data_IF_765201843685
#
_entry.id   IF_765201843685
#
_cell.length_a   1.000
_cell.length_b   1.000
_cell.length_c   1.000
_cell.angle_alpha   90.00
_cell.angle_beta   90.00
_cell.angle_gamma   90.00
#
_symmetry.space_group_name_H-M   'P 1'
#
loop_
_entity.id
_entity.type
_entity.pdbx_description
1 polymer ?
#
# COMPACT_ATOMS: atom_id res chain seq x y z
N UNK A 1 -4.36 18.73 -9.66
CA UNK A 1 -3.95 18.75 -8.23
C UNK A 1 -4.05 17.90 -7.45
N UNK A 2 -3.05 17.31 -6.47
CA UNK A 2 -3.12 16.56 -5.11
C UNK A 2 -3.23 16.67 -3.74
N UNK A 3 -3.31 16.10 -3.06
CA UNK A 3 -3.58 15.96 -1.30
C UNK A 3 -2.86 16.99 -0.72
N UNK A 4 -1.07 16.66 -1.35
CA UNK A 4 0.05 18.03 -1.00
C UNK A 4 -0.43 19.10 -1.26
N UNK A 5 -1.16 19.36 -2.66
CA UNK A 5 -0.92 21.26 -3.22
C UNK A 5 -1.85 21.56 -2.45
N UNK A 6 -2.88 20.57 -1.80
CA UNK A 6 -4.14 21.44 -1.07
C UNK A 6 -3.84 21.24 0.39
N UNK A 7 -2.73 20.58 0.96
CA UNK A 7 -2.06 20.93 2.37
C UNK A 7 -1.42 22.27 2.05
N UNK A 8 -0.32 22.60 1.48
CA UNK A 8 -0.17 23.73 0.85
C UNK A 8 -0.41 24.60 1.14
N UNK A 9 -1.53 24.88 0.12
CA UNK A 9 -2.50 25.72 -0.21
C UNK A 9 -3.36 26.28 1.17
N UNK A 10 -3.52 25.37 2.21
CA UNK A 10 -4.24 25.76 3.45
C UNK A 10 -3.08 26.57 4.37
N UNK A 11 -1.83 26.40 4.63
CA UNK A 11 -0.70 26.42 4.97
C UNK A 11 -0.79 28.00 4.24
N UNK A 12 -0.31 28.40 2.92
CA UNK A 12 -0.61 29.50 2.37
C UNK A 12 -1.83 30.67 2.58
N UNK A 13 -2.87 30.14 2.97
CA UNK A 13 -4.18 31.04 3.18
C UNK A 13 -3.51 31.15 4.60
N UNK A 14 -3.19 30.44 5.64
CA UNK A 14 -2.82 30.69 7.13
C UNK A 14 -2.02 32.00 6.88
N UNK A 15 -0.46 31.39 5.95
CA UNK A 15 0.40 32.83 5.74
C UNK A 15 0.08 33.69 5.34
N UNK A 16 -1.46 34.06 4.63
CA UNK A 16 -1.85 35.69 4.16
C UNK A 16 -1.10 35.67 2.36
N UNK A 17 -0.90 34.64 1.83
CA UNK A 17 -0.02 34.48 0.53
C UNK A 17 -0.83 33.78 -0.37
N UNK A 18 -2.57 33.31 -0.01
CA UNK A 18 -3.18 33.15 -0.99
C UNK A 18 -4.85 32.95 -0.28
N UNK A 19 -5.38 33.49 -1.24
CA UNK A 19 -6.78 33.94 -1.10
C UNK A 19 -7.93 32.75 -0.34
N UNK A 20 -8.99 32.53 0.38
CA UNK A 20 -9.82 31.64 0.88
C UNK A 20 -10.64 30.82 -0.70
N UNK A 21 -10.85 31.76 -1.94
CA UNK A 21 -11.32 31.56 -3.00
C UNK A 21 -10.23 30.80 -4.10
N UNK A 22 -8.91 31.20 -4.01
CA UNK A 22 -7.78 30.40 -4.44
C UNK A 22 -7.56 28.91 -4.18
N UNK A 23 -7.68 28.84 -2.31
CA UNK A 23 -8.15 27.55 -1.89
C UNK A 23 -9.60 26.52 -2.54
N UNK A 24 -10.29 27.59 -2.63
CA UNK A 24 -12.14 26.66 -3.06
C UNK A 24 -11.75 25.92 -3.83
N UNK A 25 -11.04 26.78 -5.11
CA UNK A 25 -10.85 26.61 -6.50
C UNK A 25 -9.90 25.14 -6.76
N UNK A 26 -9.19 25.18 -5.75
CA UNK A 26 -8.09 24.19 -5.75
C UNK A 26 -8.60 22.69 -4.93
N UNK A 27 -9.74 22.92 -3.95
CA UNK A 27 -10.27 22.08 -3.80
C UNK A 27 -11.42 21.21 -4.38
N UNK A 28 -12.24 22.30 -5.28
CA UNK A 28 -12.54 21.71 -6.67
C UNK A 28 -12.36 21.00 -7.19
N UNK A 29 -10.72 21.10 -8.17
CA UNK A 29 -10.21 20.40 -9.10
C UNK A 29 -9.06 19.65 -8.43
N UNK A 30 -9.13 19.29 -6.85
CA UNK A 30 -8.09 18.36 -6.21
C UNK A 30 -8.45 16.92 -6.51
N UNK A 31 -7.89 15.59 -6.65
CA UNK A 31 -8.20 14.46 -6.89
C UNK A 31 -8.98 14.02 -7.73
N UNK A 32 -9.50 14.34 -9.10
CA UNK A 32 -10.12 14.30 -10.07
C UNK A 32 -10.88 12.92 -10.26
N UNK A 33 -10.61 12.00 -9.96
CA UNK A 33 -10.76 11.01 -9.94
C UNK A 33 -11.09 10.10 -9.26
N UNK A 34 -12.12 8.93 -8.79
CA UNK A 34 -12.13 7.86 -7.75
C UNK A 34 -11.17 6.93 -7.69
N UNK A 35 -11.45 6.32 -6.60
CA UNK A 35 -10.69 5.49 -5.89
C UNK A 35 -9.92 5.84 -4.47
N UNK A 36 -8.79 5.35 -3.98
CA UNK A 36 -7.77 6.30 -3.12
C UNK A 36 -7.03 7.02 -3.60
N UNK A 37 -5.98 8.23 -2.94
CA UNK A 37 -5.51 9.17 -3.31
C UNK A 37 -4.16 8.47 -4.10
N UNK A 38 -3.44 9.23 -4.51
CA UNK A 38 -2.55 8.65 -5.93
C UNK A 38 -1.01 8.30 -5.17
N UNK A 39 -0.94 9.01 -3.57
CA UNK A 39 0.38 8.98 -3.07
C UNK A 39 0.30 7.56 -2.33
N UNK A 40 1.49 7.74 -1.32
CA UNK A 40 1.65 6.17 -0.60
C UNK A 40 1.10 6.97 0.85
N UNK A 41 -0.60 7.27 0.69
CA UNK A 41 -0.62 7.25 2.19
C UNK A 41 -1.79 6.04 2.53
N UNK A 42 -2.34 5.92 4.13
CA UNK A 42 -2.33 4.75 4.23
C UNK A 42 -3.41 3.61 3.90
N UNK A 43 -4.70 4.60 2.46
CA UNK A 43 -5.03 3.44 2.00
C UNK A 43 -4.05 2.52 0.95
N UNK A 44 -3.18 3.53 0.15
CA UNK A 44 -2.53 2.68 -0.67
C UNK A 44 -1.39 1.50 -0.19
N UNK A 45 -0.83 1.96 0.99
CA UNK A 45 -0.44 1.32 1.89
C UNK A 45 -0.69 0.16 2.03
N UNK A 46 -2.12 0.16 2.52
CA UNK A 46 -2.74 -0.92 3.10
C UNK A 46 -2.66 -1.89 1.68
N UNK A 47 -3.19 -1.21 0.63
CA UNK A 47 -3.43 -1.93 -0.39
C UNK A 47 -2.54 -2.80 -0.66
N UNK A 48 -1.27 -2.21 -0.78
CA UNK A 48 -0.21 -2.83 -1.16
C UNK A 48 0.46 -4.41 -0.12
N UNK A 49 0.39 -3.82 0.86
CA UNK A 49 0.68 -4.83 1.63
C UNK A 49 -0.42 -5.91 1.98
N UNK A 50 -1.87 -5.63 1.56
CA UNK A 50 -2.52 -6.67 1.72
C UNK A 50 -2.55 -7.55 0.42
N UNK A 51 -1.73 -7.44 -0.32
CA UNK A 51 -1.36 -7.94 -1.72
C UNK A 51 -0.25 -8.48 -1.09
N UNK A 52 0.94 -8.23 -0.53
CA UNK A 52 2.35 -8.61 -0.07
C UNK A 52 1.83 -9.99 0.80
N UNK A 53 0.58 -9.49 1.82
CA UNK A 53 -0.08 -11.02 2.83
C UNK A 53 -0.73 -12.08 1.93
N UNK A 54 -0.73 -11.64 0.78
CA UNK A 54 -1.57 -12.70 -0.23
C UNK A 54 -2.93 -12.79 0.26
N UNK A 55 -3.43 -11.64 0.84
CA UNK A 55 -5.45 -11.75 1.13
C UNK A 55 -5.87 -10.68 -0.05
N UNK A 56 -4.90 -10.55 -1.15
CA UNK A 56 -5.73 -9.72 -2.33
C UNK A 56 -4.86 -10.34 -3.59
N UNK A 57 -5.19 -10.33 -4.56
CA UNK A 57 -4.58 -10.92 -5.90
C UNK A 57 -3.45 -9.72 -6.62
N UNK A 58 -2.24 -10.51 -7.36
CA UNK A 58 -1.14 -9.21 -7.52
C UNK A 58 -1.99 -8.57 -8.63
N UNK A 59 -1.46 -7.14 -8.09
CA UNK A 59 -1.87 -5.82 -9.25
C UNK A 59 -2.94 -5.22 -8.34
N UNK A 60 -3.95 -5.57 -7.58
CA UNK A 60 -4.67 -5.20 -5.96
C UNK A 60 -4.38 -3.99 -5.39
N UNK A 61 -2.88 -4.06 -5.34
CA UNK A 61 -2.29 -2.79 -4.46
C UNK A 61 -1.89 -1.49 -5.37
N UNK A 62 -1.89 -1.81 -6.63
CA UNK A 62 -1.38 -0.86 -7.30
C UNK A 62 -2.04 -0.36 -8.85
N UNK A 63 -3.13 -1.29 -9.40
CA UNK A 63 -3.75 -0.78 -10.32
C UNK A 63 -4.74 0.49 -10.52
N UNK A 64 -4.87 1.41 -10.92
CA UNK A 64 -5.61 2.77 -10.76
C UNK A 64 -7.55 2.01 -10.85
N UNK A 65 -7.91 2.79 -10.01
CA UNK A 65 -9.60 2.37 -9.88
C UNK A 65 -9.90 2.83 -11.03
N UNK A 66 -10.02 3.78 -11.68
CA UNK A 66 -9.91 4.05 -13.29
C UNK A 66 -10.26 3.12 -14.57
N UNK A 67 -8.88 2.15 -14.34
CA UNK A 67 -8.80 1.65 -15.63
C UNK A 67 -9.76 -0.09 -15.32
N UNK A 68 -9.98 -0.52 -16.60
CA UNK A 68 -10.80 -1.50 -16.77
C UNK A 68 -9.72 -2.81 -16.41
N UNK A 69 -8.87 -3.18 -16.17
CA UNK A 69 -7.77 -3.64 -15.55
C UNK A 69 -8.46 -4.09 -14.23
N UNK A 70 -8.88 -3.13 -13.26
CA UNK A 70 -9.40 -2.97 -11.69
C UNK A 70 -11.20 -3.51 -11.98
N UNK A 71 -11.63 -3.83 -13.03
CA UNK A 71 -12.98 -4.67 -13.13
C UNK A 71 -12.66 -5.74 -13.16
N UNK A 72 -11.81 -5.94 -14.16
CA UNK A 72 -11.49 -7.16 -14.62
C UNK A 72 -10.62 -8.67 -13.15
N UNK A 73 -9.84 -7.65 -12.08
CA UNK A 73 -9.21 -8.17 -11.29
C UNK A 73 -10.17 -8.51 -10.21
N UNK A 74 -11.62 -7.58 -9.96
CA UNK A 74 -12.83 -7.39 -9.34
C UNK A 74 -13.18 -9.09 -9.49
N UNK A 75 -13.82 -9.31 -10.89
CA UNK A 75 -14.07 -10.58 -11.24
C UNK A 75 -13.00 -11.74 -10.79
N UNK A 76 -12.01 -11.51 -10.76
CA UNK A 76 -11.23 -12.95 -10.95
C UNK A 76 -10.78 -12.77 -9.42
N UNK A 77 -11.45 -12.03 -8.53
CA UNK A 77 -11.05 -11.83 -6.62
C UNK A 77 -12.13 -12.40 -6.47
N UNK A 78 -13.41 -12.55 -7.20
CA UNK A 78 -14.90 -13.11 -6.90
C UNK A 78 -15.07 -14.57 -7.39
N UNK A 79 -14.25 -14.85 -8.29
CA UNK A 79 -13.85 -16.52 -8.62
C UNK A 79 -12.92 -17.42 -7.71
N UNK A 80 -11.23 -16.46 -7.41
CA UNK A 80 -11.25 -16.74 -6.40
C UNK A 80 -11.51 -17.20 -5.04
N UNK A 81 -12.50 -16.72 -4.49
CA UNK A 81 -12.52 -16.51 -3.17
C UNK A 81 -13.88 -17.90 -3.64
N UNK A 82 -14.74 -18.34 -4.29
CA UNK A 82 -15.06 -19.17 -5.21
C UNK A 82 -14.28 -20.58 -4.89
N UNK A 83 -12.98 -20.70 -5.53
CA UNK A 83 -11.84 -21.53 -5.22
C UNK A 83 -11.46 -21.89 -3.71
N UNK A 84 -10.96 -21.11 -3.00
CA UNK A 84 -10.60 -20.59 -1.42
C UNK A 84 -11.23 -21.59 -0.66
N UNK A 85 -13.30 -21.05 -0.73
CA UNK A 85 -14.14 -22.13 -0.39
C UNK A 85 -14.13 -23.53 -0.49
N UNK A 86 -14.00 -24.05 -1.84
CA UNK A 86 -13.57 -25.30 -2.26
C UNK A 86 -12.66 -25.85 -1.78
N UNK A 87 -11.73 -25.24 -1.53
CA UNK A 87 -10.31 -25.70 -0.98
C UNK A 87 -9.80 -25.76 0.28
N UNK A 88 -11.21 -25.58 1.07
CA UNK A 88 -11.29 -25.04 2.47
C UNK A 88 -10.04 -24.32 2.60
N UNK A 89 -10.01 -23.40 2.05
CA UNK A 89 -8.17 -22.32 2.45
C UNK A 89 -8.78 -21.03 3.53
N UNK A 90 -8.27 -20.84 4.62
CA UNK A 90 -8.87 -20.01 5.46
C UNK A 90 -7.91 -18.63 5.89
N UNK A 91 -8.60 -17.40 6.03
CA UNK A 91 -7.39 -17.10 6.05
C UNK A 91 -6.49 -16.91 6.98
N UNK A 92 -6.48 -17.62 7.78
CA UNK A 92 -4.87 -18.69 8.73
C UNK A 92 -4.36 -18.99 7.88
N UNK A 93 -4.87 -19.56 6.97
CA UNK A 93 -3.82 -20.43 6.40
C UNK A 93 -2.87 -19.54 5.21
N UNK A 94 -3.18 -18.25 5.17
CA UNK A 94 -2.47 -17.62 4.31
C UNK A 94 -1.99 -16.18 5.18
N UNK A 95 -2.55 -16.00 6.65
CA UNK A 95 -2.20 -15.13 7.49
C UNK A 95 -1.15 -15.59 8.27
N UNK A 96 -0.15 -15.46 7.87
CA UNK A 96 0.99 -16.91 8.47
C UNK A 96 1.93 -15.81 8.94
N UNK A 97 2.90 -16.13 9.74
CA UNK A 97 4.22 -15.28 10.79
C UNK A 97 5.32 -14.79 8.97
N UNK A 98 5.20 -15.87 8.21
CA UNK A 98 6.19 -15.54 7.13
C UNK A 98 5.75 -14.73 6.69
N UNK A 99 4.29 -14.32 6.23
CA UNK A 99 3.40 -13.60 5.17
C UNK A 99 3.39 -11.95 6.03
N UNK A 100 3.18 -11.95 6.94
CA UNK A 100 3.84 -10.82 7.84
C UNK A 100 4.68 -10.33 8.01
N UNK A 101 6.28 -11.33 8.16
CA UNK A 101 7.33 -10.48 7.79
C UNK A 101 7.55 -10.18 6.92
N UNK A 102 7.15 -10.70 5.21
CA UNK A 102 7.02 -10.24 3.96
C UNK A 102 6.48 -8.50 3.84
N UNK A 103 5.41 -8.84 4.44
CA UNK A 103 4.53 -7.44 4.74
C UNK A 103 5.61 -6.41 5.29
N UNK A 104 6.25 -6.50 6.25
CA UNK A 104 7.16 -5.71 7.06
C UNK A 104 8.31 -5.39 6.30
N UNK A 105 8.80 -6.12 5.52
CA UNK A 105 10.00 -5.37 4.36
C UNK A 105 9.41 -5.28 3.57
N UNK A 106 8.19 -5.52 2.87
CA UNK A 106 7.70 -4.53 1.58
C UNK A 106 7.45 -3.12 2.26
N UNK A 107 6.73 -3.25 3.25
CA UNK A 107 6.42 -1.41 3.83
C UNK A 107 7.22 -0.83 4.05
N UNK A 108 8.84 -1.33 4.68
CA UNK A 108 9.84 -0.30 5.05
C UNK A 108 10.32 -0.18 3.17
N UNK A 109 10.43 -1.06 2.59
CA UNK A 109 11.07 -0.75 1.29
C UNK A 109 10.10 0.22 0.23
N UNK A 110 9.22 -0.07 0.22
CA UNK A 110 8.23 1.30 -0.73
C UNK A 110 7.75 2.38 0.49
N UNK A 111 8.29 2.64 1.77
CA UNK A 111 8.48 3.73 2.41
C UNK A 111 6.11 3.85 2.60
N UNK A 112 5.88 2.63 3.60
CA UNK A 112 4.33 3.07 3.49
C UNK A 112 4.22 4.37 4.81
N UNK A 113 3.30 4.23 4.88
CA UNK A 113 2.56 5.38 5.90
C UNK A 113 2.60 4.40 7.50
N UNK A 114 2.57 5.79 8.34
CA UNK A 114 2.98 5.12 9.55
C UNK A 114 2.07 4.38 10.32
N UNK A 115 0.34 4.27 10.05
CA UNK A 115 -0.29 3.38 10.09
C UNK A 115 -0.36 2.37 10.04
N UNK A 116 0.08 1.86 8.99
CA UNK A 116 0.92 0.72 8.69
C UNK A 116 1.38 -0.43 9.95
N UNK A 117 2.10 0.26 11.04
CA UNK A 117 2.47 -0.28 11.80
C UNK A 117 1.28 -0.74 13.07
N UNK A 118 0.66 0.02 12.72
CA UNK A 118 -0.60 -0.34 13.98
C UNK A 118 -1.72 -1.30 13.40
N UNK A 119 -1.66 -1.57 11.82
CA UNK A 119 -2.82 -1.95 11.60
C UNK A 119 -2.00 -3.41 11.16
N UNK A 120 -0.76 -3.86 10.88
CA UNK A 120 -0.19 -5.05 10.61
C UNK A 120 0.18 -5.97 11.94
N UNK A 121 0.46 -4.85 13.05
CA UNK A 121 0.38 -5.77 14.35
C UNK A 121 -1.54 -6.07 14.66
N UNK A 122 -1.87 -5.19 14.72
CA UNK A 122 -3.45 -5.55 14.64
C UNK A 122 -3.77 -7.20 13.69
N UNK A 123 -3.54 -6.84 12.58
CA UNK A 123 -3.80 -8.00 11.94
C UNK A 123 -3.29 -9.39 12.56
N UNK A 124 -1.38 -9.04 12.75
CA UNK A 124 -1.11 -10.16 13.42
C UNK A 124 -1.76 -10.83 14.38
N UNK A 125 -2.20 -9.59 15.15
CA UNK A 125 -2.59 -10.22 16.58
C UNK A 125 -3.68 -11.01 16.34
N UNK A 126 -4.86 -10.39 15.78
CA UNK A 126 -6.16 -11.11 15.11
C UNK A 126 -5.73 -12.77 14.30
N UNK A 127 -4.35 -12.89 13.86
CA UNK A 127 -4.11 -14.59 13.21
C UNK A 127 -3.43 -14.91 14.28
N UNK A 128 -3.28 -14.67 15.64
CA UNK A 128 -2.68 -15.10 16.71
C UNK A 128 -1.32 -15.26 16.25
N UNK A 129 -0.92 -14.09 15.62
CA UNK A 129 0.65 -13.92 16.03
C UNK A 129 1.17 -12.53 16.93
N UNK A 130 1.85 -12.76 17.67
CA UNK A 130 2.92 -11.59 18.16
C UNK A 130 3.59 -10.95 17.63
N UNK A 131 3.55 -9.23 17.55
CA UNK A 131 4.67 -9.20 16.58
C UNK A 131 4.67 -7.50 17.92
N UNK A 132 5.79 -7.32 18.48
CA UNK A 132 6.30 -6.02 18.95
C UNK A 132 7.43 -4.90 18.05
N UNK A 133 7.31 -3.81 18.46
CA UNK A 133 8.38 -2.54 18.04
C UNK A 133 9.41 -3.13 17.94
N UNK A 134 10.19 -3.87 18.46
CA UNK A 134 11.57 -3.94 18.51
C UNK A 134 11.69 -5.29 17.28
N UNK A 135 10.59 -6.21 17.07
CA UNK A 135 10.74 -6.55 16.17
C UNK A 135 10.81 -6.25 14.83
N UNK A 136 10.06 -4.49 14.78
CA UNK A 136 9.58 -4.06 13.35
C UNK A 136 10.94 -3.19 13.17
N UNK A 137 11.45 -2.55 14.41
CA UNK A 137 12.31 -1.62 13.92
C UNK A 137 13.68 -2.48 13.27
N UNK A 138 14.00 -3.69 13.88
CA UNK A 138 14.88 -4.58 13.43
C UNK A 138 14.85 -5.02 11.81
N UNK A 139 13.57 -5.23 11.64
CA UNK A 139 13.11 -5.35 10.10
C UNK A 139 13.66 -4.35 9.81
N UNK A 140 13.16 -2.68 10.09
CA UNK A 140 13.45 -1.60 8.94
C UNK A 140 15.03 -1.22 9.00
N UNK A 141 15.90 -1.63 10.02
CA UNK A 141 17.19 -1.58 10.08
C UNK A 141 17.83 -2.05 9.00
N UNK A 142 17.14 -3.29 8.47
CA UNK A 142 17.63 -4.75 7.68
C UNK A 142 17.18 -4.43 6.25
N UNK A 143 16.10 -3.19 6.18
CA UNK A 143 15.32 -3.44 4.67
C UNK A 143 15.95 -1.93 4.38
N UNK A 144 16.16 -1.97 2.71
CA UNK A 144 16.51 -0.73 2.00
C UNK A 144 14.96 -0.15 1.84
N UNK A 145 15.00 1.36 1.47
CA UNK A 145 14.13 2.12 1.31
C UNK A 145 14.36 1.69 -0.46
N UNK A 146 13.11 1.46 -1.31
CA UNK A 146 13.75 1.20 -2.64
C UNK A 146 12.71 1.85 -3.58
N UNK A 147 11.60 2.13 -3.20
CA UNK A 147 10.87 3.19 -3.39
C UNK A 147 10.75 4.40 -2.72
N UNK A 148 10.57 5.28 -3.57
CA UNK A 148 10.18 7.25 -2.74
C UNK A 148 9.11 7.49 -3.45
N UNK A 149 7.66 7.29 -3.43
CA UNK A 149 6.27 7.99 -3.55
C UNK A 149 6.04 8.84 -3.00
N UNK A 150 5.23 9.87 -3.54
CA UNK A 150 4.27 11.18 -3.16
C UNK A 150 3.82 10.16 -1.65
N UNK A 151 3.43 11.28 -0.49
CA UNK A 151 4.64 12.59 -0.52
C UNK A 151 5.91 12.69 -0.14
N UNK A 152 6.53 11.75 -0.04
CA UNK A 152 8.31 12.12 -0.18
C UNK A 152 8.93 12.32 -1.36
N UNK A 153 8.35 12.21 -3.05
CA UNK A 153 8.51 12.71 -3.95
C UNK A 153 7.47 12.96 -5.14
N UNK A 154 7.52 13.28 -6.50
CA UNK A 154 6.67 13.34 -7.32
C UNK A 154 6.15 12.17 -8.30
N UNK A 155 6.96 11.22 -7.81
CA UNK A 155 6.33 9.57 -8.24
C UNK A 155 5.30 9.15 -7.33
N UNK A 156 4.35 8.58 -8.26
CA UNK A 156 3.07 8.18 -7.64
C UNK A 156 2.84 6.59 -7.78
N UNK A 157 1.58 6.17 -7.47
CA UNK A 157 1.30 4.74 -6.91
C UNK A 157 0.90 4.16 -8.53
N UNK A 158 0.42 5.32 -9.71
CA UNK A 158 0.32 4.46 -11.14
C UNK A 158 1.56 4.53 -11.32
N UNK A 159 3.04 5.09 -11.08
CA UNK A 159 4.38 5.02 -11.70
C UNK A 159 4.85 3.46 -11.19
N UNK A 160 3.96 3.49 -9.74
CA UNK A 160 4.91 2.21 -9.41
C UNK A 160 4.08 0.52 -10.25
N UNK A 161 2.92 1.17 -10.74
CA UNK A 161 2.03 0.09 -11.20
C UNK A 161 2.60 -0.65 -12.73
N UNK A 162 3.18 0.99 -13.25
CA UNK A 162 3.93 0.98 -14.56
C UNK A 162 5.18 0.15 -14.86
N UNK A 163 5.85 -0.05 -13.42
CA UNK A 163 6.60 -1.10 -13.72
C UNK A 163 6.85 -1.98 -12.77
N UNK A 164 5.56 -2.42 -13.10
CA UNK A 164 5.20 -3.98 -12.31
C UNK A 164 4.42 -3.93 -10.67
N UNK A 165 4.36 -3.25 -10.25
CA UNK A 165 3.32 -2.88 -8.74
C UNK A 165 4.43 -3.61 -7.26
N UNK A 166 3.69 -4.41 -6.89
CA UNK A 166 3.83 -4.68 -5.43
C UNK A 166 4.74 -6.33 -6.38
N UNK A 167 4.49 -7.04 -7.13
CA UNK A 167 5.32 -8.37 -7.59
C UNK A 167 6.48 -7.83 -8.10
N UNK A 168 6.93 -6.52 -8.49
CA UNK A 168 8.28 -6.23 -8.96
C UNK A 168 9.04 -5.99 -7.61
N UNK A 169 8.52 -5.02 -6.49
CA UNK A 169 9.05 -4.82 -5.32
C UNK A 169 9.36 -6.31 -4.58
N UNK A 170 8.83 -6.75 -4.32
CA UNK A 170 8.76 -8.33 -3.93
C UNK A 170 9.87 -9.24 -4.29
N UNK A 171 10.15 -9.31 -5.82
CA UNK A 171 11.19 -9.71 -6.83
C UNK A 171 12.48 -9.14 -6.68
N UNK A 172 12.43 -7.55 -6.23
CA UNK A 172 13.87 -7.04 -6.29
C UNK A 172 14.03 -7.26 -4.57
N UNK A 173 13.42 -7.18 -3.63
CA UNK A 173 13.23 -7.99 -2.56
C UNK A 173 14.24 -9.07 -2.28
N UNK A 174 13.56 -10.14 -3.11
CA UNK A 174 13.69 -11.69 -2.95
C UNK A 174 15.85 -11.94 -3.73
N UNK A 175 15.70 -10.74 -4.58
CA UNK A 175 17.17 -10.75 -5.22
C UNK A 175 18.18 -10.81 -4.15
N UNK A 176 17.80 -9.64 -3.17
CA UNK A 176 18.29 -9.61 -1.53
C UNK A 176 18.40 -10.55 -0.59
N UNK A 177 17.67 -11.68 -0.76
CA UNK A 177 17.23 -12.33 0.13
C UNK A 177 16.08 -12.02 1.20
N UNK A 178 15.41 -11.19 1.05
CA UNK A 178 14.45 -10.48 2.47
C UNK A 178 13.31 -10.71 1.72
N UNK A 179 12.82 -12.03 1.10
CA UNK A 179 11.59 -12.67 0.66
C UNK A 179 11.42 -13.52 1.45
N UNK A 180 10.57 -14.33 2.10
CA UNK A 180 10.52 -15.68 2.36
C UNK A 180 9.34 -16.42 1.80
N UNK A 181 10.16 -17.25 1.02
CA UNK A 181 9.13 -18.31 0.27
C UNK A 181 7.88 -18.86 1.18
N UNK A 182 6.54 -18.73 0.54
CA UNK A 182 5.22 -18.99 1.03
C UNK A 182 4.97 -19.94 0.53
N UNK A 183 5.08 -20.96 0.93
CA UNK A 183 4.45 -22.54 0.12
C UNK A 183 3.26 -22.82 -0.24
#
# INVERSE_FOLDING_TARGET
TDLNTLFDGAGKVAAGTMTADELAALEDTACPTCGSCSGMYTANSMNCLTETIGMSLPGSGTIPAVMSARLRLAKEAGERVMDLLKEDIKPSDIITEKAIENAMRTDMAIGCSTNTILHLTAIAHAAGHDIDLARLDAYGRKTPQICKLNPASSVFITDLNDVGGIPAVMKELAKGGMIIPIA
#
